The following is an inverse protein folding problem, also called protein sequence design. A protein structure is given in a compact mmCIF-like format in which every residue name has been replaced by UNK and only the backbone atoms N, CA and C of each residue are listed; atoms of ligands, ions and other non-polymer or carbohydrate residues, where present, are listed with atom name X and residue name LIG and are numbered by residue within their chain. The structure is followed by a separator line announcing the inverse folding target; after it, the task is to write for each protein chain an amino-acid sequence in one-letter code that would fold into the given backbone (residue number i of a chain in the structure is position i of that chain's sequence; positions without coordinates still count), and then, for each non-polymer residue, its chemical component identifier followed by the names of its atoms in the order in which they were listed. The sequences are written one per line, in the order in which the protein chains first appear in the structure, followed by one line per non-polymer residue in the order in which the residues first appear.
data_IF_841910783764
#
_entry.id   IF_841910783764
#
_cell.length_a   1.000
_cell.length_b   1.000
_cell.length_c   1.000
_cell.angle_alpha   90.00
_cell.angle_beta   90.00
_cell.angle_gamma   90.00
#
_symmetry.space_group_name_H-M   'P 1'
#
loop_
_entity.id
_entity.type
_entity.pdbx_description
1 polymer ?
#
# COMPACT_ATOMS: atom_id res chain seq x y z
N UNK A 1 -14.61 3.17 -4.45
CA UNK A 1 -13.99 3.71 -3.15
C UNK A 1 -12.84 4.36 -3.48
N UNK A 2 -11.99 5.52 -3.31
CA UNK A 2 -10.66 6.15 -3.50
C UNK A 2 -9.90 4.90 -2.70
N UNK A 3 -10.48 4.90 -1.46
CA UNK A 3 -9.30 4.39 -0.48
C UNK A 3 -9.72 2.09 -0.85
N UNK A 4 -10.74 1.85 -0.94
CA UNK A 4 -10.50 0.71 -1.62
C UNK A 4 -9.23 0.35 -3.03
N UNK A 5 -9.30 1.03 -3.87
CA UNK A 5 -8.16 1.25 -4.57
C UNK A 5 -6.77 1.22 -4.33
N UNK A 6 -6.88 2.36 -3.05
CA UNK A 6 -5.31 2.63 -2.42
C UNK A 6 -4.89 0.90 -1.57
N UNK A 7 -5.74 0.54 -1.17
CA UNK A 7 -5.90 -1.09 -0.56
C UNK A 7 -5.39 -2.13 -1.33
N UNK A 8 -5.90 -2.14 -2.65
CA UNK A 8 -5.73 -3.05 -4.05
C UNK A 8 -4.42 -2.77 -4.23
N UNK A 9 -3.71 -1.65 -4.33
CA UNK A 9 -2.95 -1.13 -5.14
C UNK A 9 -1.70 -1.60 -4.16
N UNK A 10 -1.89 -1.43 -2.61
CA UNK A 10 -1.22 -1.60 -1.50
C UNK A 10 -1.02 -3.50 -1.43
N UNK A 11 -1.99 -4.19 -1.84
CA UNK A 11 -2.26 -5.48 -1.42
C UNK A 11 -1.52 -6.11 -3.09
N UNK A 12 -1.63 -5.67 -3.80
CA UNK A 12 -0.71 -5.72 -5.29
C UNK A 12 0.91 -5.83 -5.02
N UNK A 13 1.04 -5.08 -4.32
CA UNK A 13 2.84 -4.17 -4.30
C UNK A 13 3.16 -5.69 -3.49
N UNK A 14 2.36 -5.74 -2.08
CA UNK A 14 2.83 -6.77 -1.27
C UNK A 14 2.79 -8.02 -1.79
N UNK A 15 1.51 -8.62 -2.22
CA UNK A 15 1.76 -9.84 -3.20
C UNK A 15 2.81 -9.87 -3.93
N UNK A 16 3.21 -8.91 -4.83
CA UNK A 16 4.87 -8.83 -5.70
C UNK A 16 6.20 -9.33 -4.61
N UNK A 17 5.79 -8.61 -3.37
CA UNK A 17 6.75 -9.09 -2.14
C UNK A 17 6.62 -10.28 -2.22
N UNK A 18 5.64 -10.96 -1.68
CA UNK A 18 5.52 -12.36 -1.02
C UNK A 18 5.01 -13.32 -1.72
N UNK A 19 4.59 -13.65 -3.02
CA UNK A 19 3.61 -14.55 -3.53
C UNK A 19 3.75 -14.80 -4.88
N UNK A 20 4.90 -15.49 -5.33
CA UNK A 20 5.22 -16.42 -6.65
C UNK A 20 6.43 -16.94 -6.29
N UNK A 21 7.15 -16.91 -5.56
CA UNK A 21 8.39 -17.55 -5.47
C UNK A 21 9.30 -17.75 -6.55
N UNK A 22 9.06 -16.12 -7.52
CA UNK A 22 9.66 -15.75 -8.44
C UNK A 22 10.82 -14.70 -7.52
N UNK A 23 12.05 -15.06 -7.85
CA UNK A 23 13.08 -14.39 -6.55
C UNK A 23 13.81 -13.16 -7.15
N UNK A 24 12.88 -12.32 -6.87
CA UNK A 24 12.30 -10.49 -7.02
C UNK A 24 13.76 -9.92 -6.67
N UNK A 25 13.67 -10.63 -5.00
CA UNK A 25 14.80 -10.23 -4.37
C UNK A 25 15.98 -10.59 -4.43
N UNK A 26 16.71 -11.65 -5.30
CA UNK A 26 17.44 -11.89 -5.57
C UNK A 26 17.84 -11.49 -6.36
N UNK A 27 17.48 -11.53 -7.62
CA UNK A 27 17.78 -10.66 -8.86
C UNK A 27 17.66 -9.21 -9.15
N UNK A 28 16.31 -8.50 -8.53
CA UNK A 28 16.51 -6.88 -8.68
C UNK A 28 17.50 -6.32 -7.47
N UNK A 29 18.16 -7.10 -6.57
CA UNK A 29 18.82 -6.28 -5.47
C UNK A 29 18.92 -5.71 -4.42
N UNK A 30 19.17 -4.75 -3.34
CA UNK A 30 18.85 -4.63 -2.25
C UNK A 30 18.10 -3.13 -2.42
N UNK A 31 18.19 -2.32 -3.54
CA UNK A 31 17.87 -0.85 -3.82
C UNK A 31 16.33 -0.74 -4.31
N UNK A 32 16.13 -2.06 -4.89
CA UNK A 32 14.41 -2.25 -5.46
C UNK A 32 13.87 -2.47 -4.76
N UNK A 33 14.15 -3.43 -3.77
CA UNK A 33 13.54 -3.60 -2.30
C UNK A 33 13.19 -2.06 -1.41
N UNK A 34 14.41 -1.43 -1.50
CA UNK A 34 14.05 -0.27 -0.27
C UNK A 34 12.85 1.01 -1.19
N UNK A 35 13.05 0.79 -2.56
CA UNK A 35 12.01 1.82 -3.28
C UNK A 35 10.35 0.78 -3.26
N UNK A 36 10.26 -0.11 -2.71
CA UNK A 36 9.39 -0.76 -3.04
C UNK A 36 8.57 -0.73 -1.64
N UNK A 37 9.52 -0.89 -0.53
CA UNK A 37 9.22 -0.78 0.96
C UNK A 37 8.79 0.62 0.96
N UNK A 38 9.52 1.60 0.25
CA UNK A 38 9.11 3.33 0.40
C UNK A 38 7.26 3.32 -0.18
N UNK A 39 7.54 2.86 -1.44
CA UNK A 39 6.30 2.90 -2.01
C UNK A 39 5.10 1.93 -1.11
N UNK A 40 5.74 1.37 -0.78
CA UNK A 40 4.18 0.46 0.32
C UNK A 40 3.94 1.69 1.53
N UNK A 41 5.08 2.17 2.01
CA UNK A 41 4.74 2.94 3.39
C UNK A 41 3.84 4.37 3.01
N UNK A 42 4.25 4.63 1.52
CA UNK A 42 3.74 5.99 1.26
C UNK A 42 1.99 5.42 1.25
N UNK A 43 1.68 4.71 0.68
CA UNK A 43 0.39 4.08 -0.08
C UNK A 43 -0.58 3.68 1.16
N UNK A 44 0.17 2.98 2.61
CA UNK A 44 -0.05 3.03 3.52
C UNK A 44 -0.58 3.98 4.54
N UNK A 45 0.28 4.97 4.31
CA UNK A 45 -0.18 6.50 4.92
C UNK A 45 -1.22 7.61 4.36
N UNK A 46 -1.25 6.80 2.88
CA UNK A 46 -2.03 7.74 2.17
C UNK A 46 -3.59 7.26 2.52
N UNK A 47 -3.64 5.77 2.60
CA UNK A 47 -4.98 4.80 2.92
C UNK A 47 -4.97 5.29 4.24
N UNK A 48 -4.57 5.13 5.89
CA UNK A 48 -4.91 5.77 6.52
C UNK A 48 -5.60 7.15 6.72
N UNK A 49 -4.79 8.33 5.94
CA UNK A 49 -5.73 9.85 5.90
C UNK A 49 -6.62 9.32 4.91
N UNK A 50 -7.47 8.91 4.02
CA UNK A 50 -8.40 8.58 3.60
C UNK A 50 -9.26 8.17 4.75
N UNK A 51 -9.13 6.89 5.46
CA UNK A 51 -9.87 6.30 6.37
C UNK A 51 -10.07 7.41 7.01
N UNK A 52 -9.88 8.09 8.12
CA UNK A 52 -9.65 9.09 8.86
C UNK A 52 -10.67 10.07 8.24
N UNK A 53 -10.67 10.62 7.11
CA UNK A 53 -11.21 11.92 6.51
C UNK A 53 -12.37 10.68 6.32
N UNK A 54 -12.84 9.80 5.73
CA UNK A 54 -14.14 9.01 5.63
C UNK A 54 -14.86 9.49 7.06
N UNK A 55 -14.06 8.46 8.22
CA UNK A 55 -14.74 8.29 9.43
C UNK A 55 -15.26 9.83 9.84
N UNK A 56 -13.84 11.31 10.36
CA UNK A 56 -14.57 12.13 10.43
C UNK A 56 -15.71 12.94 9.24
N UNK A 57 -15.84 12.73 8.27
CA UNK A 57 -17.00 13.42 7.47
C UNK A 57 -17.99 12.54 7.89
N UNK A 58 -18.13 11.31 8.51
CA UNK A 58 -19.45 10.57 8.92
C UNK A 58 -19.77 11.07 9.88
N UNK A 59 -18.70 11.87 10.85
CA UNK A 59 -18.58 11.71 12.20
C UNK A 59 -19.44 13.66 12.15
N UNK A 60 -19.08 14.31 11.27
CA UNK A 60 -19.50 15.52 11.07
C UNK A 60 -21.28 16.02 10.58
N UNK A 61 -21.75 14.68 9.64
CA UNK A 61 -23.22 14.57 9.48
C UNK A 61 -24.23 13.69 10.49
N UNK A 62 -23.49 13.01 11.16
CA UNK A 62 -24.24 12.00 12.04
C UNK A 62 -24.43 13.00 13.42
#
# INVERSE_FOLDING_TARGET
MFLENKLEQLKSLLWCCHGDGNRWFEDAGPKHLDNVLWIAAELASEAAELFQRCEGEWSTQA
#
